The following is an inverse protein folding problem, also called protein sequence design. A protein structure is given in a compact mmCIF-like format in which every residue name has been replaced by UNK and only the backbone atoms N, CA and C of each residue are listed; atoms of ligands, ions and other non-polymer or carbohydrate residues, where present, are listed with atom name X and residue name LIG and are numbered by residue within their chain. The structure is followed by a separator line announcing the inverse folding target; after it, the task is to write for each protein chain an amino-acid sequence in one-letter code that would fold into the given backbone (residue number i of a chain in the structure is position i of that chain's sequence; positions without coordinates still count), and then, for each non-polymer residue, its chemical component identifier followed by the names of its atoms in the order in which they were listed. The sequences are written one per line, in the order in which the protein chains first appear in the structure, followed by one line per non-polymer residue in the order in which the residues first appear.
data_IF_923542748452
#
_entry.id   IF_923542748452
#
_cell.length_a   1.000
_cell.length_b   1.000
_cell.length_c   1.000
_cell.angle_alpha   90.00
_cell.angle_beta   90.00
_cell.angle_gamma   90.00
#
_symmetry.space_group_name_H-M   'P 1'
#
loop_
_entity.id
_entity.type
_entity.pdbx_description
1 polymer ?
#
# COMPACT_ATOMS: atom_id res chain seq x y z
N UNK A 1 -9.14 7.06 -64.83
CA UNK A 1 -9.64 5.89 -64.28
C UNK A 1 -9.46 5.52 -62.61
N UNK A 2 -10.35 6.29 -61.93
CA UNK A 2 -11.18 5.16 -60.84
C UNK A 2 -10.30 5.21 -59.72
N UNK A 3 -10.06 6.08 -58.42
CA UNK A 3 -10.21 5.97 -57.34
C UNK A 3 -9.78 4.56 -56.78
N UNK A 4 -8.69 4.63 -55.71
CA UNK A 4 -8.73 4.25 -54.68
C UNK A 4 -8.03 5.25 -53.35
N UNK A 5 -9.06 6.05 -52.49
CA UNK A 5 -8.28 6.21 -51.32
C UNK A 5 -8.48 5.36 -50.54
N UNK A 6 -7.57 4.60 -49.88
CA UNK A 6 -7.32 3.45 -48.82
C UNK A 6 -7.26 4.55 -47.52
N UNK A 7 -8.63 5.43 -46.89
CA UNK A 7 -8.43 5.75 -45.58
C UNK A 7 -8.42 4.52 -44.58
N UNK A 8 -7.70 4.32 -43.89
CA UNK A 8 -7.76 2.95 -43.35
C UNK A 8 -7.69 3.96 -41.68
N UNK A 9 -8.88 4.09 -41.31
CA UNK A 9 -9.77 4.14 -39.71
C UNK A 9 -8.94 3.48 -39.16
N UNK A 10 -7.82 3.35 -38.17
CA UNK A 10 -7.61 2.78 -37.18
C UNK A 10 -8.48 3.12 -35.91
N UNK A 11 -9.60 2.93 -36.17
CA UNK A 11 -10.05 2.72 -34.22
C UNK A 11 -9.62 1.59 -32.94
N UNK A 12 -8.45 2.46 -33.11
CA UNK A 12 -8.34 1.86 -32.09
C UNK A 12 -9.31 2.35 -30.71
N UNK A 13 -10.17 1.37 -30.62
CA UNK A 13 -11.03 2.04 -29.37
C UNK A 13 -10.23 1.05 -28.02
N UNK A 14 -9.04 1.88 -27.83
CA UNK A 14 -9.10 2.25 -26.28
C UNK A 14 -9.88 2.26 -25.62
N UNK A 15 -10.59 0.84 -25.16
CA UNK A 15 -11.69 0.40 -24.34
C UNK A 15 -10.42 0.59 -23.19
N UNK A 16 -10.47 1.66 -22.43
CA UNK A 16 -9.91 1.40 -21.03
C UNK A 16 -11.07 0.60 -20.15
N UNK A 17 -10.04 -0.74 -19.69
CA UNK A 17 -10.56 -1.97 -18.96
C UNK A 17 -11.44 -1.14 -17.85
N UNK A 18 -12.27 -1.04 -17.54
CA UNK A 18 -13.17 -0.56 -16.00
C UNK A 18 -12.93 -1.67 -15.42
N UNK A 19 -11.41 -1.79 -14.68
CA UNK A 19 -11.32 -2.52 -13.81
C UNK A 19 -12.43 -2.09 -11.98
N UNK A 20 -13.06 -2.32 -12.03
CA UNK A 20 -14.16 -1.93 -11.49
C UNK A 20 -13.55 -3.05 -9.87
N UNK A 21 -13.11 -3.79 -9.85
CA UNK A 21 -12.35 -4.64 -8.89
C UNK A 21 -11.40 -3.63 -8.16
N UNK A 22 -11.55 -2.80 -6.79
CA UNK A 22 -10.21 -2.80 -6.34
C UNK A 22 -9.61 -3.91 -5.78
N UNK A 23 -8.20 -3.71 -6.11
CA UNK A 23 -7.79 -4.82 -5.78
C UNK A 23 -7.48 -4.78 -4.66
N UNK A 24 -8.35 -5.40 -3.81
CA UNK A 24 -8.63 -5.53 -2.27
C UNK A 24 -7.26 -6.72 -1.92
N UNK A 25 -6.45 -5.64 -1.28
CA UNK A 25 -5.24 -6.82 -0.73
C UNK A 25 -5.83 -7.26 0.21
N UNK A 26 -5.21 -8.59 1.09
CA UNK A 26 -5.37 -9.20 2.33
C UNK A 26 -5.33 -7.92 3.19
N UNK A 27 -6.06 -6.94 3.51
CA UNK A 27 -6.02 -6.18 4.71
C UNK A 27 -7.01 -6.28 5.55
N UNK A 28 -6.16 -6.00 6.59
CA UNK A 28 -6.61 -6.44 7.96
C UNK A 28 -8.00 -5.46 8.24
N UNK A 29 -8.13 -4.64 7.86
CA UNK A 29 -9.13 -3.16 8.27
C UNK A 29 -9.45 -2.84 7.06
N UNK A 30 -10.94 -2.76 6.72
CA UNK A 30 -11.45 -1.44 5.44
C UNK A 30 -11.39 -0.45 6.02
N UNK A 31 -11.44 0.21 5.19
CA UNK A 31 -11.61 1.70 4.83
C UNK A 31 -12.37 2.60 4.05
N UNK A 32 -13.30 4.04 4.82
CA UNK A 32 -14.26 4.61 3.79
C UNK A 32 -13.54 6.23 4.14
N UNK A 33 -13.61 6.35 2.89
CA UNK A 33 -13.65 7.42 1.99
C UNK A 33 -14.66 8.66 2.15
N UNK A 34 -14.48 10.06 3.02
CA UNK A 34 -15.25 10.91 2.35
C UNK A 34 -14.38 12.41 1.85
N UNK A 35 -15.03 13.55 1.84
CA UNK A 35 -14.61 14.69 0.96
C UNK A 35 -13.23 15.06 1.64
N UNK A 36 -13.15 15.20 3.38
CA UNK A 36 -12.14 15.54 4.13
C UNK A 36 -11.93 14.59 4.82
N UNK A 37 -12.33 13.37 5.53
CA UNK A 37 -12.29 12.20 5.74
C UNK A 37 -12.07 10.81 5.55
N UNK A 38 -10.89 10.19 6.42
CA UNK A 38 -10.66 8.62 6.44
C UNK A 38 -11.25 7.93 7.71
N UNK A 39 -12.05 7.02 7.49
CA UNK A 39 -12.41 6.11 8.84
C UNK A 39 -11.98 4.59 7.84
N UNK A 40 -10.91 4.35 9.23
CA UNK A 40 -10.51 3.08 8.98
C UNK A 40 -11.30 2.26 9.76
N UNK A 41 -11.96 0.85 9.56
CA UNK A 41 -12.29 -0.04 10.21
C UNK A 41 -11.53 -1.29 10.58
N UNK A 42 -11.27 -1.76 12.14
CA UNK A 42 -10.37 -2.82 11.88
C UNK A 42 -11.09 -4.39 12.33
N UNK A 43 -10.39 -5.46 11.91
CA UNK A 43 -11.43 -6.67 12.60
C UNK A 43 -11.09 -6.72 13.87
N UNK A 44 -11.76 -7.58 14.87
CA UNK A 44 -11.81 -7.67 15.93
C UNK A 44 -10.57 -8.61 16.42
N UNK A 45 -9.73 -8.01 18.01
CA UNK A 45 -8.70 -8.50 18.12
C UNK A 45 -7.62 -7.92 17.29
N UNK A 46 -7.38 -7.72 16.04
CA UNK A 46 -6.15 -6.89 15.53
C UNK A 46 -5.57 -5.97 16.40
N UNK A 47 -4.15 -6.53 16.36
CA UNK A 47 -3.53 -5.73 17.81
C UNK A 47 -2.48 -5.14 16.62
N UNK A 48 -2.92 -3.39 16.80
CA UNK A 48 -2.23 -2.41 16.32
C UNK A 48 -1.33 -1.82 17.34
N UNK A 49 0.16 -1.80 16.55
CA UNK A 49 1.51 -1.53 17.65
C UNK A 49 1.11 0.25 17.49
N UNK A 50 1.42 0.67 16.06
CA UNK A 50 1.00 2.44 15.81
C UNK A 50 0.18 2.66 14.78
N UNK A 51 -0.70 3.54 14.40
CA UNK A 51 -0.89 4.37 13.48
C UNK A 51 -0.69 6.12 13.72
N UNK A 52 0.41 6.13 11.85
CA UNK A 52 0.75 7.64 12.03
C UNK A 52 0.18 8.05 10.45
N UNK A 53 0.09 9.07 10.27
CA UNK A 53 0.15 9.87 8.98
C UNK A 53 1.02 10.58 8.73
N UNK A 54 1.87 10.42 7.95
CA UNK A 54 3.07 11.41 7.15
C UNK A 54 2.58 12.32 6.11
N UNK A 55 2.52 13.78 5.92
CA UNK A 55 2.72 14.55 4.96
C UNK A 55 4.38 14.23 3.81
N UNK A 56 4.12 13.97 3.10
CA UNK A 56 5.31 14.02 1.69
C UNK A 56 5.77 14.99 1.30
N UNK A 57 5.33 16.04 1.88
CA UNK A 57 6.22 17.14 1.59
C UNK A 57 7.02 17.87 2.31
N UNK A 58 6.54 17.61 3.91
CA UNK A 58 6.98 18.37 4.91
C UNK A 58 7.87 17.09 5.85
N UNK A 59 7.52 15.81 5.75
CA UNK A 59 7.97 14.72 6.53
C UNK A 59 7.01 15.16 7.81
N UNK A 60 6.34 15.92 8.65
CA UNK A 60 5.36 15.63 9.56
C UNK A 60 4.85 14.29 9.76
N UNK A 61 4.96 14.12 11.18
CA UNK A 61 4.38 12.73 11.44
C UNK A 61 3.40 13.37 12.41
N UNK A 62 2.00 12.88 12.15
CA UNK A 62 1.24 12.92 13.13
C UNK A 62 0.52 11.67 14.02
N UNK A 63 1.00 11.11 14.98
CA UNK A 63 0.65 9.60 15.91
C UNK A 63 -0.79 10.02 16.16
N UNK A 64 -1.65 9.01 15.58
CA UNK A 64 -2.74 8.62 16.73
C UNK A 64 -3.15 7.49 17.84
N UNK A 65 -3.35 8.12 18.79
CA UNK A 65 -3.50 6.92 19.97
C UNK A 65 -4.62 6.11 19.47
N UNK A 66 -4.41 4.75 19.01
CA UNK A 66 -4.88 4.16 18.90
C UNK A 66 -5.33 2.71 20.16
N UNK A 67 -6.63 2.70 20.63
CA UNK A 67 -6.63 1.77 21.76
C UNK A 67 -7.55 0.33 21.48
N UNK A 68 -7.19 -0.76 21.46
CA UNK A 68 -7.40 -1.96 20.90
C UNK A 68 -9.30 -2.57 20.88
N UNK A 69 -9.53 -1.15 22.31
CA UNK A 69 -11.09 -1.27 22.48
C UNK A 69 -12.02 -0.62 21.29
N UNK A 70 -11.31 -0.26 20.48
CA UNK A 70 -12.13 1.01 19.14
C UNK A 70 -12.10 0.17 17.67
N UNK A 71 -12.55 -0.43 17.40
CA UNK A 71 -12.36 -0.90 16.23
C UNK A 71 -12.63 -0.11 14.87
N UNK A 72 -12.55 1.02 15.11
CA UNK A 72 -12.57 2.15 14.30
C UNK A 72 -11.58 3.04 14.31
N UNK A 73 -11.12 4.36 13.56
CA UNK A 73 -10.17 5.07 13.43
C UNK A 73 -10.51 6.21 12.76
N UNK A 74 -11.22 7.25 12.75
CA UNK A 74 -11.54 8.34 11.92
C UNK A 74 -10.38 9.54 11.73
N UNK A 75 -10.06 10.07 10.90
CA UNK A 75 -8.97 10.79 10.85
C UNK A 75 -9.75 12.00 10.23
N UNK A 76 -10.00 12.94 10.45
CA UNK A 76 -9.64 14.52 9.66
C UNK A 76 -8.96 15.17 8.70
N UNK A 77 -8.88 15.69 8.03
CA UNK A 77 -7.94 15.84 7.07
C UNK A 77 -8.42 17.58 6.29
N UNK A 78 -9.52 17.87 6.88
CA UNK A 78 -9.74 19.40 6.47
C UNK A 78 -9.16 20.43 6.84
N UNK A 79 -8.21 20.34 7.92
CA UNK A 79 -7.05 21.73 7.88
C UNK A 79 -5.76 21.15 7.63
N UNK A 80 -5.70 19.90 6.78
CA UNK A 80 -4.32 19.66 6.36
C UNK A 80 -3.83 20.11 5.00
N UNK A 81 -2.60 20.58 4.69
CA UNK A 81 -2.28 21.38 3.64
C UNK A 81 -2.63 20.30 2.34
N UNK A 82 -2.58 20.93 0.98
CA UNK A 82 -2.94 20.29 -0.30
C UNK A 82 -1.55 19.34 -0.48
N UNK A 83 -1.71 18.24 -1.06
CA UNK A 83 -0.33 17.00 -1.20
C UNK A 83 -0.40 15.81 -0.94
N UNK A 84 0.45 14.95 -0.77
CA UNK A 84 0.53 13.81 -0.97
C UNK A 84 0.31 13.37 0.90
N UNK A 85 0.07 12.27 1.37
CA UNK A 85 0.08 11.93 2.15
C UNK A 85 0.23 10.15 2.32
N UNK A 86 0.70 9.81 3.81
CA UNK A 86 0.65 8.51 3.89
C UNK A 86 0.28 8.30 5.45
N UNK A 87 -1.11 7.29 5.35
CA UNK A 87 -1.24 6.66 6.76
C UNK A 87 -0.48 5.34 6.31
N UNK A 88 0.57 5.13 7.91
CA UNK A 88 1.03 3.77 8.34
C UNK A 88 0.27 3.32 9.03
N UNK A 89 -0.48 2.15 9.02
CA UNK A 89 -0.95 1.24 10.29
C UNK A 89 0.09 0.17 10.27
N UNK A 90 0.49 0.21 11.52
CA UNK A 90 1.65 -1.20 12.25
C UNK A 90 1.32 -1.80 12.98
N UNK A 91 1.51 -3.12 12.91
CA UNK A 91 1.36 -4.13 14.02
C UNK A 91 2.99 -4.74 13.99
N UNK A 92 2.89 -6.34 15.17
CA UNK A 92 4.35 -6.50 14.58
C UNK A 92 5.01 -7.18 13.67
N UNK A 93 4.20 -7.83 12.84
CA UNK A 93 4.38 -8.62 11.28
C UNK A 93 4.49 -7.85 10.08
N UNK A 94 3.84 -6.52 10.28
CA UNK A 94 3.58 -5.93 8.72
C UNK A 94 3.42 -4.67 8.97
N UNK A 95 3.45 -3.90 7.94
CA UNK A 95 3.21 -2.58 8.16
C UNK A 95 1.73 -2.10 6.71
N UNK A 96 0.97 -1.54 6.97
CA UNK A 96 0.19 -1.55 5.93
C UNK A 96 -0.33 0.39 5.78
N UNK A 97 0.15 0.34 4.45
CA UNK A 97 0.48 1.23 4.01
C UNK A 97 -1.08 2.26 3.34
N UNK A 98 -1.72 3.39 3.61
CA UNK A 98 -2.55 3.76 2.38
C UNK A 98 -2.10 5.83 1.91
N UNK A 99 -1.72 5.16 0.53
CA UNK A 99 -1.63 6.57 -0.13
C UNK A 99 -2.36 7.34 -0.09
N UNK A 100 -2.36 8.75 0.09
CA UNK A 100 -3.24 9.30 0.24
C UNK A 100 -2.66 10.84 -0.44
N UNK A 101 -4.10 11.83 -1.43
CA UNK A 101 -3.70 12.75 -2.05
C UNK A 101 -5.17 14.18 -1.89
N UNK A 102 -4.26 14.72 -1.00
CA UNK A 102 -5.56 16.29 -0.96
C UNK A 102 -4.82 17.22 -1.87
N UNK A 103 -6.63 17.38 -2.53
CA UNK A 103 -6.50 18.83 -3.84
C UNK A 103 -7.83 19.14 -3.29
N UNK A 104 -7.90 19.92 -4.76
CA UNK A 104 -9.23 21.45 -4.08
C UNK A 104 -10.67 20.22 -4.45
N UNK A 105 -10.07 18.95 -5.29
CA UNK A 105 -11.75 18.02 -5.40
C UNK A 105 -11.86 16.98 -4.08
N UNK A 106 -10.86 17.98 -2.91
CA UNK A 106 -10.89 16.63 -2.21
C UNK A 106 -9.94 15.58 -1.91
N UNK A 107 -10.37 14.55 -0.72
CA UNK A 107 -9.16 13.87 -0.26
C UNK A 107 -9.96 12.21 -1.51
N UNK A 108 -8.41 11.68 -1.87
CA UNK A 108 -8.17 11.12 -2.54
C UNK A 108 -7.31 9.45 -2.22
N UNK A 109 -7.96 7.74 -2.37
CA UNK A 109 -6.82 7.42 -2.36
C UNK A 109 -5.90 7.18 -3.55
N UNK A 110 -4.47 7.01 -3.26
CA UNK A 110 -3.73 6.80 -4.66
C UNK A 110 -3.25 5.33 -4.34
N UNK A 111 -3.19 4.35 -3.75
CA UNK A 111 -2.52 3.65 -3.55
C UNK A 111 -2.57 2.65 -1.93
N UNK A 112 -2.75 1.31 -2.33
CA UNK A 112 -2.41 0.78 -0.81
C UNK A 112 -1.64 -0.36 -0.96
N UNK A 113 -0.97 -0.58 0.20
CA UNK A 113 0.02 -1.37 0.17
C UNK A 113 0.58 -1.78 1.54
N UNK A 114 0.78 -3.19 1.50
CA UNK A 114 0.60 -4.21 2.46
C UNK A 114 2.31 -4.12 2.90
N UNK A 115 2.90 -4.34 3.30
CA UNK A 115 4.62 -4.83 3.95
C UNK A 115 4.75 -5.30 5.15
N UNK A 116 5.13 -6.60 4.36
CA UNK A 116 5.76 -7.95 5.68
C UNK A 116 7.15 -7.22 6.28
N UNK A 117 7.12 -7.04 7.35
CA UNK A 117 8.32 -7.42 8.14
C UNK A 117 9.07 -8.71 8.08
N UNK A 118 10.56 -8.50 7.80
CA UNK A 118 10.87 -9.84 8.44
C UNK A 118 11.33 -10.01 9.56
N UNK A 119 11.24 -11.55 9.51
CA UNK A 119 11.71 -12.11 11.39
C UNK A 119 13.44 -11.88 11.02
N UNK A 120 13.80 -11.97 10.60
CA UNK A 120 15.58 -11.91 9.91
C UNK A 120 15.89 -11.20 8.89
N UNK A 121 16.62 -10.28 9.05
CA UNK A 121 17.34 -9.60 7.75
C UNK A 121 18.96 -9.84 8.40
N UNK A 122 19.56 -10.11 7.25
CA UNK A 122 21.35 -9.80 6.93
C UNK A 122 21.61 -9.20 5.49
N UNK A 123 22.63 -8.00 5.36
CA UNK A 123 23.08 -8.13 4.31
C UNK A 123 24.53 -8.46 4.81
N UNK A 124 25.05 -8.85 3.60
CA UNK A 124 26.65 -9.03 3.43
C UNK A 124 26.97 -9.53 1.83
N UNK A 125 28.17 -8.99 1.40
CA UNK A 125 28.24 -8.94 0.07
C UNK A 125 27.42 -8.54 -1.17
N UNK A 126 27.04 -7.94 -0.58
CA UNK A 126 25.97 -6.91 -1.47
C UNK A 126 24.41 -8.09 -1.78
N UNK A 127 24.11 -9.17 -0.73
CA UNK A 127 23.44 -9.49 -0.84
C UNK A 127 22.49 -9.11 0.22
N UNK A 128 21.30 -9.08 -0.12
CA UNK A 128 20.10 -9.10 1.53
C UNK A 128 19.23 -9.88 1.16
N UNK A 129 19.59 -10.97 2.81
CA UNK A 129 18.67 -12.22 3.11
C UNK A 129 17.45 -12.00 3.94
N UNK A 130 16.49 -12.04 3.49
CA UNK A 130 15.03 -11.48 4.40
C UNK A 130 14.75 -12.61 4.37
N UNK A 131 14.22 -13.35 6.03
CA UNK A 131 13.36 -14.67 6.16
C UNK A 131 12.31 -13.89 6.73
N UNK A 132 11.11 -14.27 6.08
CA UNK A 132 9.82 -13.78 6.05
C UNK A 132 8.72 -14.81 7.24
N UNK A 133 8.40 -14.19 8.30
CA UNK A 133 7.33 -15.66 8.84
C UNK A 133 6.48 -15.95 7.81
N UNK A 134 6.49 -17.59 7.75
CA UNK A 134 5.65 -17.95 6.69
C UNK A 134 5.63 -19.31 7.44
N UNK A 135 4.20 -19.94 7.04
CA UNK A 135 4.21 -20.93 7.72
C UNK A 135 4.05 -22.27 6.34
N UNK A 136 4.83 -21.74 5.53
CA UNK A 136 5.40 -22.83 4.65
C UNK A 136 6.94 -22.81 4.95
N UNK A 137 7.29 -24.19 4.77
CA UNK A 137 8.60 -24.26 4.87
C UNK A 137 10.05 -23.18 3.89
N UNK A 138 10.59 -22.37 4.08
CA UNK A 138 11.34 -21.88 2.59
C UNK A 138 12.66 -22.80 2.62
N UNK A 139 12.80 -22.84 1.66
CA UNK A 139 13.78 -24.19 1.29
C UNK A 139 15.14 -22.77 0.99
N UNK A 140 16.53 -22.56 1.41
CA UNK A 140 17.24 -21.82 1.16
C UNK A 140 18.76 -22.78 0.77
N UNK A 141 18.87 -22.79 -0.66
CA UNK A 141 19.94 -23.16 -1.32
C UNK A 141 21.34 -22.12 -0.93
N UNK A 142 22.21 -22.25 -0.82
CA UNK A 142 23.31 -21.77 -0.98
C UNK A 142 24.64 -22.16 -1.74
N UNK A 143 24.68 -21.53 -3.28
CA UNK A 143 25.13 -21.89 -4.29
C UNK A 143 26.50 -21.26 -4.21
N UNK A 144 27.74 -22.11 -4.27
CA UNK A 144 29.20 -21.92 -4.70
C UNK A 144 29.58 -20.91 -5.58
N UNK A 145 30.37 -20.12 -6.39
CA UNK A 145 30.84 -20.13 -7.60
C UNK A 145 31.43 -21.58 -8.43
N UNK A 146 31.89 -22.88 -7.80
CA UNK A 146 31.63 -23.75 -7.72
C UNK A 146 30.74 -24.97 -8.62
N UNK A 147 29.49 -24.42 -8.32
CA UNK A 147 28.35 -24.86 -8.58
C UNK A 147 27.84 -25.71 -7.76
N UNK A 148 29.00 -26.15 -6.33
CA UNK A 148 28.05 -27.01 -5.26
C UNK A 148 27.15 -26.14 -4.19
N UNK A 149 26.17 -26.72 -4.04
CA UNK A 149 25.07 -26.41 -2.99
C UNK A 149 26.05 -26.77 -1.46
N UNK A 150 25.55 -25.63 0.13
CA UNK A 150 27.06 -25.67 1.07
C UNK A 150 25.47 -25.60 1.84
#
# INVERSE_FOLDING_TARGET
MKNLLLTLLLTTALGFAKTNDLLKFDSNFNFKLNENTITLTFENNFDISSIKLINLSTNEITNFPFVNQYNSLSIDLKNHTYGGYVINIENENFIDKLMLYIDTRGLRLIDEKKIIKPIFQQNKNNILIKVLDSNSPVDISIIADNGQEI
#
